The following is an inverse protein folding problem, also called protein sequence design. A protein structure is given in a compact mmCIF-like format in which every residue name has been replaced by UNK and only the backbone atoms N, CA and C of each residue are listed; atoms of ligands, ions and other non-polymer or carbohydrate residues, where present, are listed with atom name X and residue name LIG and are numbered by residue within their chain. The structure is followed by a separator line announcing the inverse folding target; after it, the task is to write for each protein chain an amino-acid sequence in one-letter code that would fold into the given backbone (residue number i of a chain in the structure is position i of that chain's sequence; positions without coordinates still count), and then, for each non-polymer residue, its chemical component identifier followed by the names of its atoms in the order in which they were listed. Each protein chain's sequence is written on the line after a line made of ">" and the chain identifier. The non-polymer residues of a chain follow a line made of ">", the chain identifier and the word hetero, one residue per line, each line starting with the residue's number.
data_IF_434931395967
#
_entry.id   IF_434931395967
#
_cell.length_a   1.000
_cell.length_b   1.000
_cell.length_c   1.000
_cell.angle_alpha   90.00
_cell.angle_beta   90.00
_cell.angle_gamma   90.00
#
_symmetry.space_group_name_H-M   'P 1'
#
loop_
_entity.id
_entity.type
_entity.pdbx_description
1 polymer ?
#
# COMPACT_ATOMS: atom_id res chain seq x y z
N UNK A 1 18.12 -32.12 3.04
CA UNK A 1 18.80 -30.69 3.54
C UNK A 1 17.59 -29.86 2.20
N UNK A 2 16.46 -29.44 2.05
CA UNK A 2 15.88 -28.84 1.43
C UNK A 2 15.45 -27.14 1.75
N UNK A 3 16.35 -26.52 0.59
CA UNK A 3 17.18 -24.95 0.83
C UNK A 3 15.87 -24.05 1.37
N UNK A 4 16.22 -23.35 2.37
CA UNK A 4 15.69 -22.05 2.72
C UNK A 4 15.87 -21.46 1.92
N UNK A 5 14.33 -20.64 1.31
CA UNK A 5 14.35 -19.08 0.89
C UNK A 5 13.10 -18.52 -0.23
N UNK A 6 12.47 -19.48 -0.83
CA UNK A 6 11.66 -19.37 -2.09
C UNK A 6 10.35 -19.59 -1.05
N UNK A 7 9.26 -18.19 -1.42
CA UNK A 7 8.27 -17.87 -1.12
C UNK A 7 7.60 -18.69 -2.65
N UNK A 8 6.58 -19.83 -1.78
CA UNK A 8 6.39 -20.63 -2.32
C UNK A 8 6.08 -20.44 -4.05
N UNK A 9 5.57 -21.10 -5.00
CA UNK A 9 5.24 -20.37 -6.11
C UNK A 9 3.67 -20.19 -6.17
N UNK A 10 3.19 -21.16 -5.32
CA UNK A 10 1.70 -20.32 -5.04
C UNK A 10 1.40 -19.25 -4.77
N UNK A 11 2.50 -18.54 -3.52
CA UNK A 11 2.53 -17.14 -2.67
C UNK A 11 2.79 -16.19 -4.05
N UNK A 12 3.59 -16.35 -4.75
CA UNK A 12 3.99 -15.53 -6.00
C UNK A 12 2.98 -15.32 -7.31
N UNK A 13 2.39 -16.48 -7.25
CA UNK A 13 1.05 -16.44 -8.30
C UNK A 13 0.00 -15.94 -7.87
N UNK A 14 -0.46 -16.19 -7.08
CA UNK A 14 -1.69 -15.38 -5.91
C UNK A 14 -1.25 -13.58 -6.10
N UNK A 15 -0.37 -13.54 -5.73
CA UNK A 15 0.85 -11.76 -5.32
C UNK A 15 0.12 -11.61 -6.80
N UNK A 16 0.88 -12.11 -7.78
CA UNK A 16 1.15 -11.08 -9.51
C UNK A 16 -0.41 -11.01 -10.07
N UNK A 17 -1.13 -11.84 -9.62
CA UNK A 17 -3.07 -11.88 -10.04
C UNK A 17 -3.50 -11.34 -9.41
N UNK A 18 -3.24 -10.98 -7.92
CA UNK A 18 -4.17 -9.92 -7.52
C UNK A 18 -3.74 -8.22 -7.43
N UNK A 19 -2.71 -8.59 -7.74
CA UNK A 19 -1.91 -6.99 -8.21
C UNK A 19 -2.44 -6.35 -8.99
N UNK A 20 -3.68 -5.91 -9.70
CA UNK A 20 -4.36 -5.52 -10.52
C UNK A 20 -5.95 -4.53 -10.03
N UNK A 21 -5.94 -5.78 -8.90
CA UNK A 21 -7.36 -5.35 -7.89
C UNK A 21 -6.75 -4.82 -7.16
N UNK A 22 -5.72 -5.24 -6.24
CA UNK A 22 -4.99 -4.69 -4.88
C UNK A 22 -4.50 -3.77 -5.05
N UNK A 23 -4.04 -3.09 -6.01
CA UNK A 23 -3.52 -1.56 -6.44
C UNK A 23 -4.69 -0.60 -6.31
N UNK A 24 -5.94 -0.85 -6.97
CA UNK A 24 -6.63 -0.29 -6.83
C UNK A 24 -7.24 0.16 -5.95
N UNK A 25 -7.39 -1.16 -4.40
CA UNK A 25 -7.75 -1.04 -3.72
C UNK A 25 -6.62 0.29 -2.39
N UNK A 26 -5.59 -0.40 -2.49
CA UNK A 26 -4.92 1.05 -2.20
C UNK A 26 -4.74 2.13 -2.50
N UNK A 27 -4.70 1.92 -3.83
CA UNK A 27 -4.76 3.62 -4.41
C UNK A 27 -6.16 4.22 -3.82
N UNK A 28 -7.38 3.36 -3.70
CA UNK A 28 -8.61 3.99 -3.11
C UNK A 28 -8.36 4.56 -1.79
N UNK A 29 -7.54 3.73 -1.06
CA UNK A 29 -7.44 3.66 0.68
C UNK A 29 -6.24 5.29 0.42
N UNK A 30 -5.30 5.22 -0.14
CA UNK A 30 -4.66 6.56 -0.26
C UNK A 30 -5.48 7.94 -0.43
N UNK A 31 -6.39 7.93 -1.63
CA UNK A 31 -7.18 8.91 -1.95
C UNK A 31 -8.25 9.22 -0.48
N UNK A 32 -8.82 7.88 -0.19
CA UNK A 32 -9.94 8.40 0.90
C UNK A 32 -9.18 8.84 2.67
N UNK A 33 -7.97 8.28 2.42
CA UNK A 33 -7.34 8.70 3.54
C UNK A 33 -7.19 10.45 3.68
N UNK A 34 -6.29 10.56 2.61
CA UNK A 34 -6.22 11.79 2.08
C UNK A 34 -7.55 12.98 1.75
N UNK A 35 -9.17 12.49 1.84
CA UNK A 35 -9.77 13.06 1.56
C UNK A 35 -9.96 13.31 2.84
N UNK A 36 -10.23 12.39 4.18
CA UNK A 36 -10.55 12.47 5.26
C UNK A 36 -9.75 13.20 6.03
N UNK A 37 -8.75 12.92 6.01
CA UNK A 37 -7.24 13.96 6.52
C UNK A 37 -7.61 15.60 6.33
N UNK A 38 -8.34 15.92 5.34
CA UNK A 38 -8.29 17.29 4.51
C UNK A 38 -10.18 17.28 4.69
N UNK A 39 -10.47 16.87 5.57
CA UNK A 39 -12.29 17.18 5.76
C UNK A 39 -12.48 17.68 7.25
N UNK A 40 -11.34 16.66 8.06
CA UNK A 40 -11.76 16.22 9.58
C UNK A 40 -10.21 16.96 10.35
N UNK A 41 -9.00 16.72 9.66
CA UNK A 41 -7.94 17.03 10.87
C UNK A 41 -6.95 18.23 10.37
N UNK A 42 -6.87 18.09 8.51
CA UNK A 42 -5.86 19.07 8.22
C UNK A 42 -6.69 20.00 7.67
N UNK A 43 -7.62 20.74 8.01
CA UNK A 43 -8.83 21.77 7.09
C UNK A 43 -7.96 22.97 7.13
N UNK A 44 -7.95 23.27 5.94
CA UNK A 44 -7.49 24.54 5.59
C UNK A 44 -5.84 24.25 5.05
N UNK A 45 -5.41 23.40 5.66
CA UNK A 45 -4.08 23.29 5.53
C UNK A 45 -3.40 22.81 3.55
N UNK A 46 -2.65 23.14 3.09
CA UNK A 46 -1.86 23.27 1.90
C UNK A 46 -2.01 21.59 1.26
N UNK A 47 -2.36 22.27 0.20
CA UNK A 47 -2.60 20.39 -0.92
C UNK A 47 -1.27 19.49 -0.33
N UNK A 48 0.08 20.02 -0.23
CA UNK A 48 0.94 19.41 -0.60
C UNK A 48 1.27 18.60 0.79
N UNK A 49 0.56 19.44 2.22
CA UNK A 49 1.16 18.67 3.64
C UNK A 49 -0.18 17.48 3.63
N UNK A 50 -1.66 17.98 3.45
CA UNK A 50 -2.78 17.04 3.15
C UNK A 50 -2.48 15.36 2.68
N UNK A 51 -2.21 15.32 1.44
CA UNK A 51 -1.91 14.72 0.51
C UNK A 51 -0.36 13.89 1.23
N UNK A 52 0.56 14.37 1.61
CA UNK A 52 1.41 13.65 2.48
C UNK A 52 1.08 12.64 3.70
N UNK A 53 0.03 13.20 4.54
CA UNK A 53 -0.19 13.21 5.56
C UNK A 53 -1.69 11.42 5.17
N UNK A 54 -2.26 11.88 4.32
CA UNK A 54 -2.85 11.16 3.60
C UNK A 54 -2.16 9.52 2.99
N UNK A 55 -1.05 10.06 2.36
CA UNK A 55 0.25 9.27 1.99
C UNK A 55 0.82 8.24 2.66
N UNK A 56 0.93 9.05 3.69
CA UNK A 56 1.48 8.18 5.52
C UNK A 56 0.39 7.19 5.96
N UNK A 57 -0.56 7.76 6.54
CA UNK A 57 -1.90 6.97 7.02
C UNK A 57 -2.29 6.11 5.99
N UNK A 58 -2.35 6.08 4.56
CA UNK A 58 -2.77 4.61 3.80
C UNK A 58 -1.87 3.63 4.02
N UNK A 59 -0.06 4.13 3.67
CA UNK A 59 0.91 3.49 3.87
C UNK A 59 0.70 2.85 5.57
N UNK A 60 0.68 3.59 6.54
CA UNK A 60 0.69 2.41 7.93
C UNK A 60 -0.83 1.45 7.85
N UNK A 61 -1.76 1.68 7.40
CA UNK A 61 -3.01 1.33 7.02
C UNK A 61 -2.81 -0.34 6.17
N UNK A 62 -2.32 0.05 4.82
CA UNK A 62 -1.61 -0.94 3.89
C UNK A 62 -0.89 -2.02 4.79
N UNK A 63 0.17 -1.41 5.23
CA UNK A 63 1.20 -2.09 5.92
C UNK A 63 1.02 -3.20 6.94
N UNK A 64 0.13 -2.68 7.49
CA UNK A 64 -0.71 -3.55 8.96
C UNK A 64 -1.29 -4.63 8.54
N UNK A 65 -1.94 -4.13 7.69
CA UNK A 65 -3.17 -5.63 6.73
C UNK A 65 -2.10 -6.86 5.97
N UNK A 66 -1.45 -5.94 5.79
CA UNK A 66 -0.22 -6.50 5.04
C UNK A 66 0.60 -7.75 5.39
N UNK A 67 0.73 -7.83 6.84
CA UNK A 67 1.69 -7.85 8.00
C UNK A 67 0.72 -9.06 8.50
N UNK A 68 -0.74 -8.46 8.67
CA UNK A 68 -1.70 -9.47 9.15
C UNK A 68 -2.12 -10.39 7.96
N UNK A 69 -1.96 -10.64 6.76
CA UNK A 69 -2.22 -11.39 5.49
C UNK A 69 -0.83 -12.12 5.70
N UNK A 70 0.28 -11.73 5.71
CA UNK A 70 1.47 -12.43 5.53
C UNK A 70 1.73 -13.36 6.55
N UNK A 71 1.08 -13.02 7.56
CA UNK A 71 1.09 -14.48 9.21
C UNK A 71 -0.26 -15.17 9.00
N UNK A 72 -0.44 -15.15 7.58
CA UNK A 72 -2.36 -16.12 8.31
C UNK A 72 -1.40 -17.55 7.13
N UNK A 73 -1.99 -18.78 7.30
CA UNK A 73 -1.63 -19.95 7.10
C UNK A 73 -1.74 -20.54 6.09
N UNK A 74 -2.62 -19.88 4.78
CA UNK A 74 -2.55 -19.77 3.37
C UNK A 74 -1.69 -19.30 2.77
N UNK A 75 -1.02 -19.88 2.08
CA UNK A 75 -0.35 -19.50 0.88
C UNK A 75 -0.94 -18.18 -0.05
N UNK A 76 -2.22 -18.60 -0.79
CA UNK A 76 -2.87 -17.29 -1.05
C UNK A 76 -2.83 -16.21 -0.55
N UNK A 77 -3.18 -16.18 0.66
CA UNK A 77 -3.34 -15.27 1.57
C UNK A 77 -1.95 -14.13 2.19
N UNK A 78 -1.14 -14.87 1.78
CA UNK A 78 -0.14 -14.45 2.14
C UNK A 78 0.69 -14.04 0.46
N UNK A 79 0.20 -14.42 -0.13
CA UNK A 79 0.41 -14.09 -2.18
C UNK A 79 -0.33 -12.53 -1.96
N UNK A 80 -1.81 -12.36 -1.26
CA UNK A 80 -2.34 -11.04 -1.42
C UNK A 80 -1.70 -10.15 -0.14
N UNK A 81 -1.12 -11.05 0.27
CA UNK A 81 -0.16 -9.66 1.62
C UNK A 81 0.71 -8.71 0.78
N UNK A 82 1.39 -9.78 0.01
CA UNK A 82 2.95 -9.14 -0.86
C UNK A 82 2.15 -8.61 -1.88
N UNK A 83 1.00 -8.62 -2.25
CA UNK A 83 0.56 -8.10 -3.51
C UNK A 83 -0.21 -6.32 -2.34
N UNK A 84 -0.26 -6.51 -1.39
CA UNK A 84 -0.65 -5.03 -0.68
C UNK A 84 0.42 -4.27 -0.46
N UNK A 85 1.72 -4.84 0.10
CA UNK A 85 2.94 -4.39 0.20
C UNK A 85 3.67 -3.48 -0.74
N UNK A 86 3.48 -4.34 -2.21
CA UNK A 86 3.90 -4.13 -3.22
C UNK A 86 3.64 -2.84 -3.55
N UNK A 87 1.97 -2.83 -4.08
CA UNK A 87 0.93 -1.51 -4.18
C UNK A 87 0.88 -0.58 -3.27
N UNK A 88 1.15 -0.95 -1.93
CA UNK A 88 1.62 0.32 -1.07
C UNK A 88 2.95 1.12 -1.48
N UNK A 89 4.17 0.44 -1.61
CA UNK A 89 5.11 1.25 -2.17
C UNK A 89 4.73 1.62 -3.34
N UNK A 90 4.48 1.14 -4.00
CA UNK A 90 4.12 1.41 -5.81
C UNK A 90 3.47 3.03 -5.75
N UNK A 91 2.47 3.16 -4.58
CA UNK A 91 1.59 4.32 -4.53
C UNK A 91 2.52 5.49 -4.05
N UNK A 92 2.81 4.86 -3.06
CA UNK A 92 3.99 5.50 -2.01
C UNK A 92 5.31 6.60 -2.80
N UNK A 93 5.78 5.42 -3.77
CA UNK A 93 7.31 5.71 -4.93
C UNK A 93 6.41 6.72 -5.47
N UNK A 94 5.33 6.88 -6.01
CA UNK A 94 4.44 7.55 -7.01
C UNK A 94 4.14 9.11 -6.52
N UNK A 95 3.69 8.88 -5.01
CA UNK A 95 3.62 10.21 -4.40
C UNK A 95 4.58 10.94 -3.82
N UNK A 96 5.71 10.22 -3.68
CA UNK A 96 7.41 10.94 -3.34
C UNK A 96 7.51 11.56 -4.71
N UNK A 97 7.45 11.08 -5.76
CA UNK A 97 7.50 11.35 -7.14
C UNK A 97 6.47 12.80 -7.20
N UNK A 98 5.61 12.69 -7.23
CA UNK A 98 4.72 13.58 -7.64
C UNK A 98 5.06 14.92 -6.28
N UNK A 99 5.44 14.59 -5.42
CA UNK A 99 5.74 15.53 -3.90
C UNK A 99 7.30 15.86 -4.58
N UNK A 100 8.43 15.63 -5.52
CA UNK A 100 9.70 16.14 -5.53
C UNK A 100 9.24 17.38 -6.57
N UNK A 101 8.53 17.36 -7.69
CA UNK A 101 7.99 18.24 -8.50
C UNK A 101 6.90 19.06 -8.60
N UNK A 102 6.34 19.13 -6.95
CA UNK A 102 5.78 19.53 -6.22
C UNK A 102 6.54 20.85 -5.67
N UNK A 103 7.31 20.68 -5.14
CA UNK A 103 8.49 21.60 -3.94
C UNK A 103 9.45 21.88 -4.59
N UNK A 104 9.93 21.46 -5.96
CA UNK A 104 10.98 21.92 -6.35
C UNK A 104 10.47 23.81 -7.30
#
# INVERSE_FOLDING_TARGET
>A
METASRVSSDTWRAATWSVPLVFQLVLTLFLSTTWAARKWVLVGDPFPIVMSAGAAMSAVIALVISIALLKARSSRWRGVGLAVAGSAAAVLIGWLLAAFWIYE
#
